data_IF_299466615561
#
_entry.id   IF_299466615561
#
_cell.length_a   1.000
_cell.length_b   1.000
_cell.length_c   1.000
_cell.angle_alpha   90.00
_cell.angle_beta   90.00
_cell.angle_gamma   90.00
#
_symmetry.space_group_name_H-M   'P 1'
#
loop_
_entity.id
_entity.type
_entity.pdbx_description
1 polymer ?
#
# COMPACT_ATOMS: atom_id res chain seq x y z
N UNK A 1 1.07 -10.71 -2.70
CA UNK A 1 0.51 -10.63 -1.41
C UNK A 1 -0.09 -12.09 -0.97
N UNK A 2 -0.34 -12.42 0.29
CA UNK A 2 -0.55 -14.10 0.46
C UNK A 2 -1.83 -13.43 1.61
N UNK A 3 -3.06 -14.11 1.80
CA UNK A 3 -4.08 -14.34 2.66
C UNK A 3 -4.69 -16.10 2.81
N UNK A 4 -4.97 -16.22 4.13
CA UNK A 4 -5.44 -17.05 4.43
C UNK A 4 -6.83 -17.43 4.29
N UNK A 5 -7.16 -18.54 3.26
CA UNK A 5 -8.22 -18.84 2.89
C UNK A 5 -9.07 -19.67 4.34
N UNK A 6 -8.31 -20.87 4.45
CA UNK A 6 -8.77 -21.59 5.36
C UNK A 6 -8.15 -22.14 6.32
N UNK A 7 -8.57 -23.08 7.30
CA UNK A 7 -7.60 -23.29 8.10
C UNK A 7 -8.63 -24.56 8.76
N UNK A 8 -8.18 -25.92 8.59
CA UNK A 8 -8.66 -27.23 8.89
C UNK A 8 -7.92 -28.18 9.66
N UNK A 9 -8.52 -28.64 10.57
CA UNK A 9 -7.99 -30.02 11.85
C UNK A 9 -8.09 -29.22 12.75
N UNK A 10 -7.08 -29.99 13.67
CA UNK A 10 -7.27 -29.93 15.03
C UNK A 10 -6.11 -29.16 15.89
N UNK A 11 -5.70 -28.92 17.10
CA UNK A 11 -4.39 -28.84 17.34
C UNK A 11 -3.28 -29.45 17.35
N UNK A 12 -2.10 -28.90 16.70
CA UNK A 12 -0.59 -30.09 16.64
C UNK A 12 -1.22 -30.54 14.81
N UNK A 13 -1.82 -30.51 14.18
CA UNK A 13 -1.77 -30.60 12.97
C UNK A 13 -3.22 -29.82 12.27
N UNK A 14 -2.97 -29.18 11.82
CA UNK A 14 -3.65 -28.11 10.80
C UNK A 14 -3.17 -27.83 9.57
N UNK A 15 -4.22 -28.18 8.73
CA UNK A 15 -3.88 -27.78 7.48
C UNK A 15 -4.27 -26.49 6.72
N UNK A 16 -3.22 -25.43 6.45
CA UNK A 16 -3.62 -24.07 6.47
C UNK A 16 -3.98 -23.95 4.73
N UNK A 17 -4.98 -23.21 3.98
CA UNK A 17 -4.95 -22.96 3.03
C UNK A 17 -4.69 -21.66 2.46
N UNK A 18 -3.41 -21.25 1.86
CA UNK A 18 -2.84 -20.09 1.64
C UNK A 18 -2.79 -19.29 0.04
N UNK A 19 -3.71 -18.33 -0.32
CA UNK A 19 -3.80 -17.85 -1.37
C UNK A 19 -2.96 -16.90 -1.71
N UNK A 20 -1.90 -17.02 -3.03
CA UNK A 20 -1.21 -15.71 -3.25
C UNK A 20 -1.42 -14.85 -4.39
N UNK A 21 -1.75 -13.87 -4.06
CA UNK A 21 -2.24 -13.28 -5.30
C UNK A 21 -1.01 -12.47 -6.02
N UNK A 22 -0.89 -12.32 -7.58
CA UNK A 22 0.09 -12.20 -8.21
C UNK A 22 0.37 -10.76 -8.12
N UNK A 23 2.10 -10.81 -8.44
CA UNK A 23 2.44 -9.26 -8.07
C UNK A 23 2.67 -8.88 -9.63
N UNK A 24 2.45 -9.48 -10.83
CA UNK A 24 2.98 -8.78 -12.06
C UNK A 24 4.17 -8.73 -12.55
N UNK A 25 5.17 -9.31 -11.49
CA UNK A 25 6.54 -8.70 -11.27
C UNK A 25 6.84 -9.71 -10.59
N UNK A 26 8.53 -10.34 -11.32
CA UNK A 26 9.15 -11.71 -10.95
C UNK A 26 10.19 -11.29 -9.64
N UNK A 27 10.22 -11.67 -8.72
CA UNK A 27 10.61 -11.51 -7.36
C UNK A 27 12.39 -11.40 -7.72
N UNK A 28 12.47 -12.93 -8.21
CA UNK A 28 13.79 -12.77 -8.82
C UNK A 28 14.64 -12.14 -9.50
N UNK A 29 14.06 -11.76 -10.71
CA UNK A 29 14.08 -10.86 -11.57
C UNK A 29 14.25 -9.51 -11.26
N UNK A 30 13.36 -8.81 -10.49
CA UNK A 30 13.20 -7.23 -9.91
C UNK A 30 14.25 -6.78 -9.34
N UNK A 31 14.58 -6.00 -9.59
CA UNK A 31 15.95 -4.86 -8.84
C UNK A 31 15.53 -4.53 -8.14
N UNK A 32 14.39 -3.83 -8.09
CA UNK A 32 13.73 -2.42 -7.47
C UNK A 32 14.12 -0.88 -7.73
N UNK A 33 14.65 -0.78 -8.92
CA UNK A 33 15.07 0.44 -9.85
C UNK A 33 14.09 1.65 -9.68
N UNK A 34 12.63 1.46 -9.80
CA UNK A 34 11.34 1.97 -9.82
C UNK A 34 11.33 2.78 -11.29
N UNK A 35 12.21 2.56 -12.14
CA UNK A 35 11.42 2.70 -13.23
C UNK A 35 10.51 2.78 -13.72
N UNK A 36 9.71 1.44 -13.31
CA UNK A 36 8.17 0.92 -13.89
C UNK A 36 6.96 2.18 -13.03
N UNK A 37 7.59 2.29 -12.25
CA UNK A 37 6.76 3.37 -10.79
C UNK A 37 6.88 4.44 -12.31
N UNK A 38 7.90 4.81 -12.31
CA UNK A 38 8.14 6.62 -12.62
C UNK A 38 7.26 6.40 -14.60
N UNK A 39 7.77 5.38 -14.85
CA UNK A 39 6.78 5.52 -16.53
C UNK A 39 5.53 5.11 -16.06
N UNK A 40 5.08 4.68 -15.07
CA UNK A 40 3.25 4.48 -14.97
C UNK A 40 2.46 5.71 -15.00
N UNK A 41 1.37 6.17 -16.23
CA UNK A 41 1.22 7.27 -16.10
C UNK A 41 -0.41 7.02 -15.11
N UNK A 42 -0.54 5.84 -14.28
CA UNK A 42 -2.12 5.98 -13.71
C UNK A 42 -1.49 6.35 -12.48
N UNK A 43 -1.99 7.57 -11.91
CA UNK A 43 -2.00 8.18 -10.56
C UNK A 43 -3.20 7.37 -9.40
N UNK A 44 -3.17 6.78 -8.38
CA UNK A 44 -4.03 5.93 -7.54
C UNK A 44 -3.52 6.97 -6.03
N UNK A 45 -4.92 6.80 -4.60
CA UNK A 45 -4.11 7.27 -3.79
C UNK A 45 -3.44 6.02 -3.38
N UNK A 46 -2.40 7.00 -2.39
CA UNK A 46 -1.49 6.11 -1.46
C UNK A 46 -1.68 6.01 -0.17
N UNK A 47 -2.18 5.40 0.01
CA UNK A 47 -2.41 4.55 0.78
C UNK A 47 -1.85 4.13 2.14
N UNK A 48 -0.27 3.88 2.30
CA UNK A 48 0.51 3.69 3.07
C UNK A 48 0.47 5.79 3.69
N UNK A 49 0.50 6.56 2.69
CA UNK A 49 0.68 7.73 3.49
C UNK A 49 -0.71 8.65 3.70
N UNK A 50 -1.97 7.69 3.95
CA UNK A 50 -3.31 8.04 3.94
C UNK A 50 -3.70 8.81 2.57
N UNK A 51 -3.59 8.92 1.45
CA UNK A 51 -4.27 9.65 0.60
C UNK A 51 -3.88 11.05 1.05
N UNK A 52 -2.40 11.37 1.60
CA UNK A 52 -2.04 12.56 1.09
C UNK A 52 -1.18 12.99 -0.19
N UNK A 53 -0.96 11.91 -0.75
CA UNK A 53 -0.37 11.94 -1.85
C UNK A 53 -0.92 10.60 -2.87
N UNK A 54 -0.16 11.11 -4.15
CA UNK A 54 -0.59 10.01 -5.31
C UNK A 54 0.65 8.90 -5.47
N UNK A 55 0.51 7.87 -5.27
CA UNK A 55 1.24 6.33 -5.86
C UNK A 55 0.86 6.29 -6.86
N UNK A 56 1.79 5.29 -7.77
CA UNK A 56 1.09 4.34 -9.24
C UNK A 56 0.96 3.24 -8.82
N UNK A 57 0.30 3.13 -10.20
CA UNK A 57 -0.70 1.60 -10.04
C UNK A 57 0.81 0.77 -10.33
N UNK A 58 2.34 0.51 -10.66
CA UNK A 58 3.05 -0.11 -10.32
C UNK A 58 4.10 0.65 -9.14
N UNK A 59 4.32 0.19 -8.26
CA UNK A 59 4.44 0.40 -6.75
C UNK A 59 5.56 -0.41 -6.26
N UNK A 60 6.13 -0.14 -5.04
CA UNK A 60 6.57 -0.30 -3.88
C UNK A 60 5.58 0.40 -2.43
N UNK A 61 5.20 -0.69 -1.49
CA UNK A 61 4.21 -0.03 -0.66
C UNK A 61 5.45 1.60 0.32
N UNK A 62 6.50 1.27 0.37
CA UNK A 62 7.25 1.98 1.25
C UNK A 62 8.93 1.80 0.76
N UNK A 63 9.67 2.84 1.08
CA UNK A 63 11.17 2.52 0.50
C UNK A 63 12.13 1.61 1.21
N UNK A 64 11.35 1.23 2.26
CA UNK A 64 12.31 0.03 2.98
C UNK A 64 11.52 -0.85 3.44
N UNK A 65 10.55 -1.50 2.27
CA UNK A 65 9.81 -2.50 2.14
C UNK A 65 10.32 -4.13 1.88
N UNK A 66 9.88 -4.56 2.72
CA UNK A 66 10.73 -6.42 2.92
C UNK A 66 9.64 -7.11 1.91
N UNK A 67 10.35 -7.70 1.28
CA UNK A 67 10.88 -7.61 0.30
C UNK A 67 10.66 -5.88 -0.82
N UNK A 68 12.11 -5.92 -0.82
CA UNK A 68 11.61 -4.38 -1.75
C UNK A 68 11.84 -5.16 -3.14
N UNK A 69 10.41 -5.25 -3.33
CA UNK A 69 9.91 -5.71 -4.77
C UNK A 69 8.74 -5.02 -5.57
N UNK A 70 8.65 -4.49 -6.49
CA UNK A 70 7.62 -3.92 -6.93
C UNK A 70 6.41 -4.90 -7.45
N UNK A 71 5.61 -4.21 -7.28
CA UNK A 71 3.82 -4.52 -7.59
C UNK A 71 3.06 -3.96 -8.47
N UNK A 72 2.71 -4.76 -9.41
CA UNK A 72 0.93 -4.11 -10.09
C UNK A 72 0.67 -4.20 -9.06
N UNK A 73 -0.85 -3.15 -9.30
CA UNK A 73 -2.47 -2.76 -8.75
C UNK A 73 -3.14 -3.25 -9.89
N UNK A 74 -3.49 -4.35 -10.04
CA UNK A 74 -4.49 -4.82 -10.67
C UNK A 74 -5.63 -3.74 -11.15
N UNK A 75 -6.11 -3.33 -9.98
CA UNK A 75 -7.71 -2.70 -9.76
C UNK A 75 -7.42 -1.35 -10.55
N UNK A 76 -6.11 -0.68 -10.50
CA UNK A 76 -6.10 0.63 -11.05
C UNK A 76 -5.12 0.39 -12.54
N UNK A 77 -4.45 -0.43 -12.85
CA UNK A 77 -3.64 -0.64 -13.56
C UNK A 77 -4.37 -0.76 -15.53
N UNK A 78 -4.01 0.31 -16.02
CA UNK A 78 -4.84 0.45 -17.33
C UNK A 78 -4.66 -0.41 -17.98
N UNK A 79 -3.41 -1.69 -17.82
CA UNK A 79 -3.21 -2.62 -18.78
C UNK A 79 -4.43 -3.45 -18.80
N UNK A 80 -4.56 -3.92 -17.25
CA UNK A 80 -5.94 -4.89 -16.74
C UNK A 80 -7.30 -4.00 -17.12
N UNK A 81 -7.27 -3.25 -17.21
CA UNK A 81 -8.54 -2.12 -17.42
C UNK A 81 -9.06 -2.34 -18.87
N UNK A 82 -7.96 -1.73 -20.11
CA UNK A 82 -8.32 -1.45 -21.08
C UNK A 82 -6.77 -2.60 -22.15
N UNK A 83 -6.09 -3.09 -21.74
CA UNK A 83 -5.46 -4.25 -22.44
C UNK A 83 -4.21 -3.40 -23.35
N UNK A 84 -3.91 -2.19 -23.05
CA UNK A 84 -2.91 -1.80 -24.11
C UNK A 84 -1.21 -0.67 -23.37
N UNK A 85 -1.28 -0.37 -21.99
CA UNK A 85 -0.89 0.78 -21.30
C UNK A 85 1.27 -0.25 -21.47
N UNK A 86 0.81 -1.52 -20.74
CA UNK A 86 2.67 -2.02 -20.69
C UNK A 86 3.70 -1.12 -21.00
N UNK A 87 3.27 0.10 -20.38
CA UNK A 87 4.50 1.17 -20.21
C UNK A 87 5.74 0.30 -19.22
N UNK A 88 4.92 0.11 -17.76
CA UNK A 88 6.05 -0.91 -17.20
C UNK A 88 6.91 -2.03 -17.44
N UNK A 89 6.42 -2.90 -18.07
CA UNK A 89 6.71 -4.00 -19.30
C UNK A 89 8.39 -3.63 -20.01
N UNK A 90 7.97 -2.59 -20.75
CA UNK A 90 8.21 -2.03 -21.89
C UNK A 90 9.72 -0.84 -21.59
N UNK A 91 9.99 -0.38 -20.32
CA UNK A 91 10.49 -0.06 -19.71
C UNK A 91 11.71 -0.88 -18.70
N UNK A 92 11.30 -2.12 -18.29
CA UNK A 92 11.89 -2.95 -17.21
C UNK A 92 13.31 -2.84 -17.68
N UNK A 93 14.24 -2.52 -17.45
CA UNK A 93 15.64 -3.09 -17.46
C UNK A 93 15.83 -4.72 -17.26
N UNK A 94 15.48 -5.42 -16.09
CA UNK A 94 15.52 -6.37 -16.06
C UNK A 94 14.44 -7.51 -16.42
N UNK A 95 13.83 -7.06 -17.33
CA UNK A 95 12.24 -8.24 -17.99
C UNK A 95 11.69 -8.57 -16.74
N UNK A 96 11.68 -7.75 -15.40
CA UNK A 96 10.72 -8.60 -14.61
C UNK A 96 9.31 -8.61 -14.53
N UNK A 97 8.48 -7.20 -15.34
CA UNK A 97 6.93 -7.98 -15.00
C UNK A 97 6.54 -8.90 -16.30
N UNK A 98 5.29 -9.05 -15.60
CA UNK A 98 4.94 -10.49 -16.17
C UNK A 98 3.40 -10.45 -15.39
N UNK A 99 2.52 -9.85 -16.45
CA UNK A 99 1.08 -9.55 -16.79
C UNK A 99 0.39 -10.97 -16.53
N UNK A 100 0.90 -12.42 -17.21
CA UNK A 100 0.53 -13.37 -16.99
C UNK A 100 0.35 -14.22 -16.35
N UNK A 101 0.76 -13.85 -14.73
CA UNK A 101 1.22 -14.08 -13.32
C UNK A 101 0.03 -14.32 -12.93
N UNK A 102 -0.22 -15.98 -12.08
CA UNK A 102 -1.65 -16.08 -11.67
C UNK A 102 -1.46 -16.31 -10.39
N UNK A 103 -2.99 -16.36 -9.65
CA UNK A 103 -2.71 -16.54 -8.21
C UNK A 103 -2.91 -18.40 -8.30
N UNK A 104 -1.88 -17.84 -6.84
CA UNK A 104 -1.36 -19.80 -6.37
C UNK A 104 -2.16 -19.93 -4.93
N UNK A 105 -2.10 -21.17 -4.95
CA UNK A 105 -2.94 -21.70 -4.01
C UNK A 105 -1.81 -22.55 -3.27
N UNK A 106 -1.71 -22.78 -1.79
CA UNK A 106 -0.34 -23.22 -1.19
C UNK A 106 -1.38 -23.70 -0.39
N UNK A 107 -0.91 -25.27 0.11
CA UNK A 107 -1.46 -25.62 1.78
C UNK A 107 0.26 -26.05 2.14
N UNK A 108 -0.30 -25.81 3.11
CA UNK A 108 0.87 -25.76 4.54
C UNK A 108 0.23 -26.87 5.76
N UNK A 109 1.49 -27.45 6.34
CA UNK A 109 0.85 -28.13 7.48
C UNK A 109 1.29 -27.26 8.62
N UNK A 110 1.06 -27.12 9.93
CA UNK A 110 1.45 -26.53 10.49
C UNK A 110 0.75 -27.05 11.98
N UNK A 111 1.88 -27.10 13.54
CA UNK A 111 1.30 -27.47 14.20
C UNK A 111 0.49 -26.33 14.96
N UNK A 112 0.87 -25.09 15.00
CA UNK A 112 0.27 -24.28 15.62
C UNK A 112 -0.13 -22.85 14.79
N UNK A 113 -1.43 -21.96 15.26
CA UNK A 113 -1.58 -20.59 14.34
C UNK A 113 -1.57 -19.41 15.04
N UNK A 114 -0.89 -18.74 15.02
CA UNK A 114 -0.74 -17.45 15.92
C UNK A 114 -1.57 -16.03 14.84
N UNK A 115 -2.24 -15.40 15.80
CA UNK A 115 -3.19 -14.32 15.30
C UNK A 115 -2.66 -13.18 15.77
N UNK A 116 -1.97 -12.34 14.52
CA UNK A 116 -1.74 -11.15 15.03
C UNK A 116 -2.47 -10.17 13.65
N UNK A 117 -3.34 -9.79 13.36
CA UNK A 117 -3.84 -8.96 12.09
C UNK A 117 -3.33 -7.95 12.45
N UNK A 118 -3.00 -6.92 13.70
CA UNK A 118 -3.06 -5.56 14.15
C UNK A 118 -4.25 -4.77 14.43
N UNK A 119 -4.55 -3.63 13.79
CA UNK A 119 -5.72 -2.67 14.06
C UNK A 119 -5.97 -1.74 12.56
N UNK A 120 -6.75 -1.31 12.41
CA UNK A 120 -6.91 -0.05 11.61
C UNK A 120 -7.03 1.50 12.69
N UNK A 121 -6.93 1.96 12.43
CA UNK A 121 -7.34 3.57 12.95
C UNK A 121 -8.83 3.84 12.65
N UNK A 122 -9.58 4.39 13.79
CA UNK A 122 -10.88 5.28 13.91
C UNK A 122 -10.77 6.41 12.29
N UNK A 123 -11.81 6.33 12.26
CA UNK A 123 -12.42 6.92 11.10
C UNK A 123 -13.93 8.00 11.48
N UNK A 124 -12.96 9.22 11.64
CA UNK A 124 -14.04 10.29 11.79
C UNK A 124 -14.53 11.05 10.98
N UNK A 125 -14.61 10.26 9.71
CA UNK A 125 -16.03 10.79 8.89
C UNK A 125 -16.96 10.40 9.23
N UNK A 126 -17.04 9.59 9.95
CA UNK A 126 -18.51 8.91 10.88
C UNK A 126 -18.97 10.31 11.59
N UNK A 127 -18.38 11.32 12.24
CA UNK A 127 -18.99 12.12 12.95
C UNK A 127 -18.39 13.41 12.53
N UNK A 128 -19.68 14.67 11.70
CA UNK A 128 -19.59 15.87 11.33
C UNK A 128 -18.76 16.90 12.61
N UNK A 129 -19.29 16.87 13.85
CA UNK A 129 -18.35 17.46 15.07
C UNK A 129 -17.28 18.31 14.33
N UNK A 130 -15.88 17.84 14.00
CA UNK A 130 -14.86 17.97 14.14
C UNK A 130 -14.64 18.60 12.53
N UNK A 131 -15.27 18.39 11.58
CA UNK A 131 -15.21 19.01 10.34
C UNK A 131 -14.17 18.19 9.43
N UNK A 132 -13.61 16.77 10.14
CA UNK A 132 -12.53 15.67 9.02
C UNK A 132 -13.01 15.69 7.90
N UNK A 133 -12.24 15.97 6.89
CA UNK A 133 -12.66 15.61 5.48
C UNK A 133 -13.11 16.39 4.97
N UNK A 134 -13.84 17.94 5.70
CA UNK A 134 -14.31 18.74 4.74
C UNK A 134 -12.87 19.98 4.92
N UNK A 135 -12.59 20.28 5.85
CA UNK A 135 -11.48 21.35 6.21
C UNK A 135 -10.04 20.65 5.98
N UNK A 136 -9.35 21.35 5.38
CA UNK A 136 -8.27 20.31 4.98
C UNK A 136 -6.95 20.64 5.73
N UNK A 137 -6.89 21.70 7.04
CA UNK A 137 -6.22 21.12 8.04
C UNK A 137 -6.19 20.34 8.83
N UNK A 138 -7.71 19.39 9.01
CA UNK A 138 -7.79 18.47 10.32
C UNK A 138 -7.59 17.17 9.79
N UNK A 139 -6.87 16.52 10.31
CA UNK A 139 -5.79 15.59 10.19
C UNK A 139 -6.13 15.04 11.50
N UNK A 140 -5.99 13.22 11.46
CA UNK A 140 -5.83 12.28 11.97
C UNK A 140 -4.51 12.05 12.75
N UNK A 141 -3.89 11.61 13.82
CA UNK A 141 -2.94 11.31 14.30
C UNK A 141 -2.27 10.71 13.52
N UNK A 142 -2.32 8.97 12.62
CA UNK A 142 -1.81 8.50 11.68
C UNK A 142 -1.45 9.28 10.32
N UNK A 143 -2.26 10.31 9.90
CA UNK A 143 -1.87 11.16 8.51
C UNK A 143 -0.76 12.22 9.41
N UNK A 144 -1.02 12.81 10.67
CA UNK A 144 0.08 13.84 10.75
C UNK A 144 1.27 13.10 10.88
N UNK A 145 1.21 11.80 11.46
CA UNK A 145 3.04 10.73 11.44
C UNK A 145 3.47 10.35 9.72
N UNK A 146 2.65 10.11 9.32
CA UNK A 146 2.78 10.39 7.81
C UNK A 146 3.40 11.50 7.00
N UNK A 147 3.07 12.98 8.16
CA UNK A 147 3.98 14.24 7.23
C UNK A 147 4.81 14.47 7.93
N UNK A 148 5.14 13.96 9.41
CA UNK A 148 6.30 14.08 10.29
C UNK A 148 7.95 12.79 9.57
N UNK A 149 7.21 12.13 8.87
CA UNK A 149 7.88 11.42 8.48
C UNK A 149 8.61 11.34 6.97
N UNK A 150 10.01 11.38 7.59
CA UNK A 150 11.46 11.49 6.37
C UNK A 150 10.83 10.85 4.68
N UNK A 151 10.36 9.92 4.67
CA UNK A 151 9.47 8.93 3.99
C UNK A 151 8.18 9.06 3.70
N UNK A 152 7.95 10.19 4.14
CA UNK A 152 6.37 10.51 3.82
C UNK A 152 6.24 11.80 2.69
N UNK A 153 4.93 12.02 2.58
CA UNK A 153 4.80 12.99 1.47
C UNK A 153 5.57 14.46 1.60
N UNK A 154 5.76 14.87 3.02
CA UNK A 154 6.44 16.30 3.09
C UNK A 154 7.64 16.31 3.34
N UNK A 155 8.21 14.70 3.57
CA UNK A 155 10.03 14.57 3.65
C UNK A 155 10.38 14.99 5.11
N UNK A 156 8.97 14.66 6.05
CA UNK A 156 9.28 15.28 7.68
C UNK A 156 9.26 16.71 7.81
N UNK A 157 8.59 17.92 6.78
CA UNK A 157 8.26 19.46 6.70
C UNK A 157 6.67 19.12 7.86
N UNK A 158 6.52 19.60 8.85
CA UNK A 158 5.33 19.70 9.13
C UNK A 158 4.31 20.67 8.04
N UNK A 159 3.76 20.21 7.50
CA UNK A 159 3.39 21.41 6.95
C UNK A 159 1.72 21.14 6.55
N UNK A 160 1.06 22.48 6.61
CA UNK A 160 -1.06 22.44 6.72
C UNK A 160 -0.91 21.73 4.90
N UNK A 161 -1.64 20.88 5.15
CA UNK A 161 -2.22 20.31 3.70
C UNK A 161 -3.18 21.44 3.01
N UNK A 162 -3.51 22.56 3.58
CA UNK A 162 -4.47 22.99 2.67
C UNK A 162 -3.77 24.40 1.56
N UNK A 163 -2.44 24.48 1.80
CA UNK A 163 -1.38 25.25 2.05
C UNK A 163 0.58 25.28 1.79
N UNK A 164 0.44 24.05 2.64
CA UNK A 164 1.95 23.84 2.18
C UNK A 164 2.78 24.61 3.49
N UNK A 165 2.51 25.70 4.16
CA UNK A 165 2.87 26.11 5.08
C UNK A 165 3.09 25.62 6.70
N UNK A 166 4.39 26.19 7.02
CA UNK A 166 4.71 25.21 8.60
C UNK A 166 3.45 25.99 9.36
N UNK A 167 2.53 24.82 10.37
CA UNK A 167 1.49 25.73 11.33
C UNK A 167 2.41 26.01 12.89
N UNK A 168 2.14 27.43 12.61
CA UNK A 168 2.66 28.06 14.38
C UNK A 168 1.51 27.86 15.47
N UNK A 169 0.71 27.20 15.16
CA UNK A 169 -0.05 26.22 16.75
C UNK A 169 -0.94 25.51 16.26
N UNK A 170 -0.90 24.62 16.98
CA UNK A 170 -1.56 23.04 16.77
C UNK A 170 -2.34 22.64 17.89
N UNK A 171 -3.59 22.33 17.70
CA UNK A 171 -4.50 21.68 18.90
C UNK A 171 -4.93 20.03 18.70
N UNK A 172 -4.52 19.30 19.43
CA UNK A 172 -4.80 17.56 19.91
C UNK A 172 -6.21 17.94 20.19
N UNK A 173 -6.86 16.78 19.90
CA UNK A 173 -7.84 16.57 20.49
C UNK A 173 -7.91 15.02 20.23
N UNK A 174 -8.22 14.88 21.47
CA UNK A 174 -7.63 13.58 22.32
C UNK A 174 -9.08 13.02 22.27
N UNK A 175 -8.92 11.32 22.26
CA UNK A 175 -10.63 10.33 22.42
C UNK A 175 -11.28 10.89 21.40
N UNK A 176 -10.69 10.87 20.22
CA UNK A 176 -11.50 11.23 18.74
C UNK A 176 -11.76 9.96 18.77
#
# INVERSE_FOLDING_TARGET
MADVESIEGEAGHFTVTVSERPRYVDMAKCIACGICAEKCPRKVDDEYNQGLTKRKAAYVQYAQAVPLKYVIDADHCIYFEKGKCRACEKFCPADAVDFDQKEKTHKIEVGSVILAPGFKSFDPHTYDVYGYGTLPNIITSIEFERILSTSGPSQGHLARPSDNQPPKKIAWLQCV
#
